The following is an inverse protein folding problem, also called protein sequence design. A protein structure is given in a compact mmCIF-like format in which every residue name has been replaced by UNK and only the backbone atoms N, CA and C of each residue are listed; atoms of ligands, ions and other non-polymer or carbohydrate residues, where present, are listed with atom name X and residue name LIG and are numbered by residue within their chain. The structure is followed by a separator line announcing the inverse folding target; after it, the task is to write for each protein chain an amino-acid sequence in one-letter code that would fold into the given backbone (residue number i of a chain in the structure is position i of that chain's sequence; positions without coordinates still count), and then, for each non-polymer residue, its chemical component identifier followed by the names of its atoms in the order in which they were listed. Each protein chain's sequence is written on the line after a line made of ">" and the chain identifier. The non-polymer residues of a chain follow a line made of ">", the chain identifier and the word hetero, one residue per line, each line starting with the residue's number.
data_IF_957173161482
#
_entry.id   IF_957173161482
#
_cell.length_a   1.000
_cell.length_b   1.000
_cell.length_c   1.000
_cell.angle_alpha   90.00
_cell.angle_beta   90.00
_cell.angle_gamma   90.00
#
_symmetry.space_group_name_H-M   'P 1'
#
loop_
_entity.id
_entity.type
_entity.pdbx_description
1 polymer ?
#
# COMPACT_ATOMS: atom_id res chain seq x y z
N UNK A 1 -9.98 -2.98 8.08
CA UNK A 1 -9.14 -2.14 9.30
C UNK A 1 -9.51 -1.10 9.79
N UNK A 2 -10.21 -0.03 9.37
CA UNK A 2 -10.25 1.00 10.29
C UNK A 2 -11.53 0.77 10.53
N UNK A 3 -12.61 0.52 9.80
CA UNK A 3 -13.93 0.01 10.54
C UNK A 3 -14.44 -0.89 11.22
N UNK A 4 -13.28 -2.03 11.17
CA UNK A 4 -13.12 -3.10 12.47
C UNK A 4 -12.12 -2.83 13.47
N UNK A 5 -11.87 -1.58 13.66
CA UNK A 5 -10.71 -1.17 14.84
C UNK A 5 -12.17 0.06 15.64
N UNK A 6 -13.06 0.31 15.11
CA UNK A 6 -14.24 1.16 15.69
C UNK A 6 -15.03 0.33 16.51
N UNK A 7 -15.30 -1.04 15.84
CA UNK A 7 -16.04 -1.73 16.51
C UNK A 7 -15.58 -2.60 18.01
N UNK A 8 -13.93 -2.19 17.93
CA UNK A 8 -12.78 -3.10 19.24
C UNK A 8 -12.50 -2.26 19.93
N UNK A 9 -12.74 -0.41 19.61
CA UNK A 9 -11.83 0.67 20.87
C UNK A 9 -13.17 1.90 21.05
N UNK A 10 -13.05 1.97 22.07
CA UNK A 10 -13.79 3.53 21.97
C UNK A 10 -14.19 4.38 21.13
N UNK A 11 -14.62 5.82 20.58
CA UNK A 11 -14.59 6.72 19.48
C UNK A 11 -12.90 7.20 20.11
N UNK A 12 -12.64 7.38 21.37
CA UNK A 12 -11.49 7.96 21.80
C UNK A 12 -10.42 7.12 20.98
N UNK A 13 -10.49 6.42 21.01
CA UNK A 13 -9.27 5.28 21.43
C UNK A 13 -8.75 4.82 20.04
N UNK A 14 -9.94 4.98 19.19
CA UNK A 14 -10.42 4.71 17.79
C UNK A 14 -9.41 6.17 16.68
N UNK A 15 -9.98 7.15 17.38
CA UNK A 15 -9.43 8.41 17.03
C UNK A 15 -8.07 8.88 17.44
N UNK A 16 -7.32 8.36 18.70
CA UNK A 16 -5.74 8.27 19.13
C UNK A 16 -5.50 7.36 18.24
N UNK A 17 -5.88 6.05 17.37
CA UNK A 17 -5.09 5.13 17.14
C UNK A 17 -4.64 5.73 15.62
N UNK A 18 -5.67 6.39 15.05
CA UNK A 18 -6.20 6.92 13.68
C UNK A 18 -4.90 8.32 13.37
N UNK A 19 -4.61 9.07 14.79
CA UNK A 19 -3.82 10.02 14.76
C UNK A 19 -2.55 9.61 14.83
N UNK A 20 -2.20 8.65 15.67
CA UNK A 20 -0.83 8.07 15.91
C UNK A 20 -0.61 6.94 14.24
N UNK A 21 -1.12 6.41 13.80
CA UNK A 21 -1.31 5.88 12.69
C UNK A 21 -0.68 6.98 11.65
N UNK A 22 -1.43 7.79 11.68
CA UNK A 22 -1.44 8.78 10.13
C UNK A 22 -0.14 9.95 10.44
N UNK A 23 0.61 10.06 11.62
CA UNK A 23 1.61 10.42 12.31
C UNK A 23 2.72 9.74 12.05
N UNK A 24 2.84 8.23 11.96
CA UNK A 24 3.70 7.42 11.56
C UNK A 24 4.00 6.77 10.31
N UNK A 25 2.94 6.65 9.54
CA UNK A 25 2.57 6.77 7.71
C UNK A 25 2.44 7.81 7.22
N UNK A 26 1.36 8.29 7.67
CA UNK A 26 0.86 9.78 6.81
C UNK A 26 2.04 10.56 5.64
N UNK A 27 2.53 10.45 6.05
CA UNK A 27 3.60 10.91 5.14
C UNK A 27 4.20 9.97 4.00
N UNK A 28 3.63 8.90 4.07
CA UNK A 28 4.12 7.66 2.96
C UNK A 28 3.17 7.64 2.07
N UNK A 29 2.25 8.05 2.10
CA UNK A 29 0.91 8.07 0.91
C UNK A 29 0.46 9.09 -0.16
N UNK A 30 0.11 9.05 -1.08
CA UNK A 30 -0.26 9.81 -2.18
C UNK A 30 -0.83 10.75 -1.54
N UNK A 31 -0.18 11.95 -2.41
CA UNK A 31 -0.06 12.99 -1.95
C UNK A 31 0.96 13.90 -1.61
N UNK A 32 2.16 13.15 -0.80
CA UNK A 32 3.27 13.01 -0.48
C UNK A 32 4.40 13.32 -1.44
N UNK A 33 5.47 14.40 -1.13
CA UNK A 33 6.79 14.14 -1.53
C UNK A 33 7.30 12.72 -1.89
N UNK A 34 7.03 12.20 -1.25
CA UNK A 34 7.47 10.84 -1.17
C UNK A 34 6.99 9.75 -2.12
N UNK A 35 5.88 9.67 -2.31
CA UNK A 35 5.39 8.68 -3.16
C UNK A 35 5.40 8.36 -4.30
N UNK A 36 6.24 9.39 -5.09
CA UNK A 36 6.55 8.80 -6.49
C UNK A 36 7.37 7.48 -6.03
N UNK A 37 8.81 8.12 -5.47
CA UNK A 37 9.66 6.93 -4.77
C UNK A 37 9.62 5.85 -4.49
N UNK A 38 7.86 5.80 -3.66
CA UNK A 38 7.20 4.56 -3.33
C UNK A 38 7.09 3.67 -4.21
N UNK A 39 6.01 4.29 -5.01
CA UNK A 39 5.29 3.72 -6.26
C UNK A 39 6.34 3.18 -7.01
N UNK A 40 7.96 3.67 -7.33
CA UNK A 40 9.01 3.22 -8.03
C UNK A 40 9.37 2.12 -7.23
N UNK A 41 9.71 1.83 -6.30
CA UNK A 41 10.22 1.04 -5.00
C UNK A 41 8.96 -0.53 -5.07
N UNK A 42 7.87 -0.20 -5.03
CA UNK A 42 6.36 -1.47 -5.14
C UNK A 42 6.86 -1.53 -6.45
N UNK A 43 7.06 -0.76 -7.35
CA UNK A 43 6.60 -1.86 -9.12
C UNK A 43 7.89 -2.53 -8.83
N UNK A 44 8.70 -2.38 -8.63
CA UNK A 44 10.36 -2.58 -8.86
C UNK A 44 9.99 -4.12 -7.65
N UNK A 45 9.71 -3.90 -6.67
CA UNK A 45 9.43 -5.19 -5.89
C UNK A 45 8.09 -6.30 -6.33
N UNK A 46 7.07 -5.98 -6.95
CA UNK A 46 6.41 -6.70 -7.52
C UNK A 46 6.78 -7.56 -8.64
N UNK A 47 7.47 -6.74 -9.39
CA UNK A 47 8.31 -7.87 -10.67
C UNK A 47 9.48 -8.76 -9.98
N UNK A 48 9.60 -8.66 -9.07
CA UNK A 48 10.97 -9.02 -8.25
C UNK A 48 10.48 -10.48 -7.05
N UNK A 49 10.02 -11.27 -7.21
CA UNK A 49 9.43 -12.32 -6.03
C UNK A 49 10.75 -12.55 -5.13
N UNK A 50 12.18 -12.00 -4.88
CA UNK A 50 12.87 -12.05 -4.12
C UNK A 50 13.09 -10.75 -3.69
N UNK A 51 12.88 -9.84 -3.80
CA UNK A 51 12.99 -8.66 -3.40
C UNK A 51 13.40 -8.51 -1.88
N UNK A 52 13.85 -7.71 -1.19
CA UNK A 52 13.57 -7.90 0.10
C UNK A 52 12.80 -7.41 0.91
N UNK A 53 11.36 -6.73 0.14
CA UNK A 53 10.46 -6.47 0.79
C UNK A 53 9.46 -7.46 0.83
N UNK A 54 9.72 -8.78 0.53
CA UNK A 54 8.66 -9.88 1.04
C UNK A 54 9.17 -11.09 1.91
N UNK A 55 10.56 -10.29 2.63
CA UNK A 55 11.43 -10.99 3.27
C UNK A 55 10.04 -11.65 4.66
N UNK A 56 8.95 -10.71 4.91
CA UNK A 56 8.86 -10.50 6.06
C UNK A 56 6.84 -11.31 5.07
N UNK A 57 6.70 -11.45 4.31
CA UNK A 57 5.56 -12.08 3.76
C UNK A 57 5.88 -12.06 1.88
N UNK A 58 5.83 -13.60 1.88
CA UNK A 58 6.31 -13.75 0.57
C UNK A 58 4.86 -12.98 -0.52
N UNK A 59 5.35 -12.68 -1.91
CA UNK A 59 4.65 -12.35 -2.94
C UNK A 59 3.19 -13.53 -3.21
N UNK A 60 4.10 -14.55 -3.21
CA UNK A 60 2.85 -15.95 -3.51
C UNK A 60 1.71 -15.74 -2.52
N UNK A 61 1.89 -15.21 -1.69
CA UNK A 61 0.64 -15.67 -0.36
C UNK A 61 -0.52 -13.77 -0.66
N UNK A 62 0.04 -12.91 -1.14
CA UNK A 62 -0.56 -12.27 -1.52
C UNK A 62 -1.89 -12.29 -2.85
N UNK A 63 -1.69 -13.30 -3.31
CA UNK A 63 -2.28 -14.11 -4.21
C UNK A 63 -2.13 -13.11 -5.60
N UNK A 64 -2.37 -13.61 -7.35
CA UNK A 64 -2.72 -12.99 -8.51
C UNK A 64 -3.28 -11.71 -8.51
N UNK A 65 -2.11 -10.51 -9.38
CA UNK A 65 -2.25 -9.15 -9.46
C UNK A 65 -3.68 -9.62 -9.95
N UNK A 66 -5.00 -8.75 -9.85
CA UNK A 66 -5.79 -7.78 -10.84
C UNK A 66 -6.01 -8.01 -11.66
N UNK A 67 -6.73 -7.76 -12.64
CA UNK A 67 -6.64 -7.81 -14.21
C UNK A 67 -6.17 -5.76 -14.26
N UNK A 68 -6.67 -5.02 -14.07
CA UNK A 68 -6.61 -3.79 -14.10
C UNK A 68 -4.94 -3.05 -13.44
N UNK A 69 -4.36 -4.27 -12.35
CA UNK A 69 -2.99 -4.32 -12.19
C UNK A 69 -2.25 -4.98 -12.76
N UNK A 70 -2.26 -6.24 -13.34
CA UNK A 70 -1.13 -7.15 -14.20
C UNK A 70 -0.13 -6.80 -14.64
N UNK A 71 -0.04 -5.52 -15.41
CA UNK A 71 0.30 -4.87 -15.47
C UNK A 71 1.57 -3.70 -15.12
N UNK A 72 2.66 -4.10 -14.58
CA UNK A 72 3.62 -3.18 -13.84
C UNK A 72 3.60 -1.64 -14.39
N UNK A 73 3.32 -1.12 -15.64
CA UNK A 73 3.56 0.34 -16.29
C UNK A 73 1.98 0.88 -15.63
N UNK A 74 1.32 -0.08 -16.23
CA UNK A 74 -0.31 0.62 -15.78
C UNK A 74 -0.32 0.19 -14.43
N UNK A 75 -0.38 -0.52 -13.25
CA UNK A 75 -0.11 -0.39 -11.71
C UNK A 75 0.56 1.19 -11.61
N UNK A 76 1.74 1.48 -12.15
CA UNK A 76 2.64 2.88 -11.91
C UNK A 76 1.64 3.93 -12.23
N UNK A 77 1.28 4.36 -13.31
CA UNK A 77 0.41 5.15 -13.73
C UNK A 77 -0.79 5.39 -12.66
N UNK A 78 -1.51 4.52 -12.46
CA UNK A 78 -2.37 4.26 -11.79
C UNK A 78 -2.27 4.91 -10.13
N UNK A 79 -1.10 4.53 -9.36
CA UNK A 79 -1.07 5.05 -7.93
C UNK A 79 -0.33 6.33 -8.41
N UNK A 80 0.48 6.56 -9.23
CA UNK A 80 1.03 8.07 -9.51
C UNK A 80 -0.36 9.21 -9.91
N UNK A 81 -1.31 8.54 -10.83
CA UNK A 81 -2.41 9.38 -11.18
C UNK A 81 -3.11 9.48 -9.48
N UNK A 82 -3.64 8.53 -8.97
CA UNK A 82 -4.16 8.37 -7.82
C UNK A 82 -5.03 7.06 -6.95
N UNK A 83 -4.76 6.42 -6.21
CA UNK A 83 -5.64 5.31 -5.66
C UNK A 83 -6.94 5.80 -6.06
N UNK A 84 -7.74 6.75 -6.02
CA UNK A 84 -9.16 6.57 -6.48
C UNK A 84 -9.67 5.96 -7.97
N UNK A 85 -8.44 5.63 -8.89
CA UNK A 85 -8.81 5.20 -10.07
C UNK A 85 -8.39 3.56 -10.17
N UNK A 86 -8.05 3.21 -9.06
CA UNK A 86 -7.99 1.64 -8.84
C UNK A 86 -9.49 1.24 -8.34
N UNK A 87 -9.85 0.14 -9.17
CA UNK A 87 -10.92 -0.89 -8.44
C UNK A 87 -10.77 -1.00 -6.84
N UNK A 88 -11.94 -1.59 -6.59
CA UNK A 88 -11.81 -2.07 -5.10
C UNK A 88 -10.74 -3.65 -4.86
N UNK A 89 -11.06 -4.26 -5.92
CA UNK A 89 -10.02 -5.61 -5.87
C UNK A 89 -8.14 -4.70 -5.95
N UNK A 90 -7.95 -4.32 -6.73
CA UNK A 90 -6.56 -3.93 -6.97
C UNK A 90 -6.16 -2.63 -5.74
N UNK A 91 -6.59 -2.16 -5.26
CA UNK A 91 -6.82 -1.03 -4.07
C UNK A 91 -6.79 -2.50 -3.18
N UNK A 92 -7.27 -3.56 -2.51
CA UNK A 92 -6.91 -4.50 -1.78
C UNK A 92 -5.67 -4.94 -1.78
N UNK A 93 -5.53 -5.55 -3.13
CA UNK A 93 -4.51 -6.29 -3.80
C UNK A 93 -3.03 -5.39 -3.28
N UNK A 94 -3.12 -4.08 -3.50
CA UNK A 94 -1.98 -2.50 -2.89
C UNK A 94 -1.91 -3.04 -1.83
N UNK A 95 -2.88 -2.88 -0.84
CA UNK A 95 -2.91 -2.91 0.70
C UNK A 95 -1.90 -4.35 1.22
N UNK A 96 -2.91 -5.61 0.34
CA UNK A 96 -2.52 -7.10 1.22
C UNK A 96 -1.01 -6.96 0.92
N UNK A 97 -0.71 -6.44 -0.56
CA UNK A 97 1.08 -6.49 -0.72
C UNK A 97 1.85 -4.97 -0.30
N UNK A 98 0.75 -4.91 0.69
CA UNK A 98 2.22 -4.01 2.14
C UNK A 98 2.93 -2.28 1.19
N UNK A 99 2.01 -1.84 0.35
CA UNK A 99 2.15 -1.01 -0.59
C UNK A 99 3.13 0.33 0.25
N UNK A 100 2.36 0.46 1.41
CA UNK A 100 2.70 1.42 2.55
C UNK A 100 4.10 1.01 3.29
N UNK A 101 4.73 0.08 3.68
CA UNK A 101 5.48 -0.25 3.87
C UNK A 101 6.67 -0.55 3.23
N UNK A 102 6.72 -0.50 1.96
CA UNK A 102 7.88 -0.64 0.99
C UNK A 102 8.44 0.78 1.39
N UNK A 103 10.34 0.03 1.94
CA UNK A 103 11.48 0.54 1.97
C UNK A 103 11.71 1.57 0.27
N UNK A 104 11.79 2.77 0.48
CA UNK A 104 12.85 3.34 -0.09
C UNK A 104 14.27 3.54 -0.13
N UNK A 105 15.14 2.82 -0.95
CA UNK A 105 16.56 2.74 -0.69
C UNK A 105 17.07 4.50 -1.05
N UNK A 106 17.21 5.51 0.00
CA UNK A 106 18.19 6.75 -0.49
C UNK A 106 19.42 6.36 -0.75
#
# INVERSE_FOLDING_TARGET
>A
MFADIEDSLDRRSALVFAVTFTMLSGSDWHGMPVWPSRVDAFCRAVEDPDDPHWNVRALASVGPRPEQVADVDRLRTLLLDGPDRLTADAADWCIRAMLGYVHVLY
#
